data_IF_997928660267
#
_entry.id   IF_997928660267
#
_cell.length_a   1.000
_cell.length_b   1.000
_cell.length_c   1.000
_cell.angle_alpha   90.00
_cell.angle_beta   90.00
_cell.angle_gamma   90.00
#
_symmetry.space_group_name_H-M   'P 1'
#
loop_
_entity.id
_entity.type
_entity.pdbx_description
1 polymer ?
#
# COMPACT_ATOMS: atom_id res chain seq x y z
N UNK A 1 11.20 22.31 24.89
CA UNK A 1 11.03 21.30 23.76
C UNK A 1 10.07 20.50 24.76
N UNK A 2 8.90 19.83 23.93
CA UNK A 2 7.97 18.84 24.72
C UNK A 2 8.58 17.78 24.34
N UNK A 3 8.52 16.78 25.26
CA UNK A 3 9.43 15.35 24.77
C UNK A 3 8.47 14.66 24.09
N UNK A 4 9.42 14.43 22.73
CA UNK A 4 8.25 13.74 21.89
C UNK A 4 7.97 12.83 22.54
N UNK A 5 6.30 12.12 22.58
CA UNK A 5 5.66 11.25 22.77
C UNK A 5 6.51 10.18 21.56
N UNK A 6 6.95 9.06 22.16
CA UNK A 6 7.33 8.01 20.49
C UNK A 6 6.48 7.87 19.94
N UNK A 7 6.03 7.89 18.74
CA UNK A 7 4.62 7.53 17.75
C UNK A 7 4.52 6.09 17.96
N UNK A 8 3.57 5.19 17.96
CA UNK A 8 2.81 3.88 17.99
C UNK A 8 1.89 4.05 16.63
N UNK A 9 2.27 2.88 16.17
CA UNK A 9 1.41 2.55 14.91
C UNK A 9 -0.27 2.07 15.80
N UNK A 10 -1.34 2.37 15.31
CA UNK A 10 -2.35 1.84 15.59
C UNK A 10 -2.46 0.00 15.06
N UNK A 11 -2.95 -0.56 15.47
CA UNK A 11 -2.85 -2.01 15.25
C UNK A 11 -3.42 -2.03 13.67
N UNK A 12 -2.57 -3.39 13.14
CA UNK A 12 -2.90 -3.26 11.52
C UNK A 12 -4.00 -3.60 10.97
N UNK A 13 -4.87 -3.56 10.04
CA UNK A 13 -5.98 -3.30 9.00
C UNK A 13 -7.17 -3.30 10.63
N UNK A 14 -6.72 -1.80 11.44
CA UNK A 14 -8.14 -1.74 11.50
C UNK A 14 -8.83 -0.24 11.25
N UNK A 15 -9.99 0.33 11.61
CA UNK A 15 -9.94 1.62 10.94
C UNK A 15 -8.77 2.87 10.76
N UNK A 16 -8.62 2.90 12.39
CA UNK A 16 -7.91 3.99 12.97
C UNK A 16 -6.18 3.97 11.93
N UNK A 17 -5.63 2.89 11.67
CA UNK A 17 -4.44 2.20 10.89
C UNK A 17 -4.99 2.55 9.69
N UNK A 18 -6.00 2.55 8.92
CA UNK A 18 -6.13 2.49 7.70
C UNK A 18 -6.37 3.94 7.20
N UNK A 19 -7.39 4.79 7.95
CA UNK A 19 -7.42 6.31 8.18
C UNK A 19 -6.30 7.17 8.28
N UNK A 20 -5.10 6.61 8.93
CA UNK A 20 -3.68 6.95 9.30
C UNK A 20 -3.05 7.17 8.06
N UNK A 21 -2.90 5.87 7.05
CA UNK A 21 -2.36 5.62 6.25
C UNK A 21 -2.59 6.55 5.18
N UNK A 22 -3.95 6.44 4.67
CA UNK A 22 -4.71 7.16 3.58
C UNK A 22 -4.47 8.88 3.64
N UNK A 23 -4.43 9.56 5.08
CA UNK A 23 -3.69 10.76 5.15
C UNK A 23 -2.42 10.91 5.01
N UNK A 24 -1.68 9.88 4.86
CA UNK A 24 -0.03 10.29 4.67
C UNK A 24 0.65 9.63 2.83
N UNK A 25 0.02 8.64 2.68
CA UNK A 25 0.38 8.06 1.61
C UNK A 25 -0.73 8.48 0.11
N UNK A 26 -0.05 7.94 -0.98
CA UNK A 26 -1.09 7.86 -2.01
C UNK A 26 -1.77 6.52 -2.05
N UNK A 27 -2.17 5.88 -1.18
CA UNK A 27 -3.14 4.82 -1.11
C UNK A 27 -2.65 4.05 0.31
N UNK A 28 -3.46 2.35 0.20
CA UNK A 28 -3.55 1.49 1.50
C UNK A 28 -3.70 0.09 0.51
N UNK A 29 -2.82 -1.10 1.50
CA UNK A 29 -2.84 -2.45 1.30
C UNK A 29 -3.55 -2.53 2.58
N UNK A 30 -4.26 -3.81 2.26
CA UNK A 30 -4.99 -4.39 3.56
C UNK A 30 -5.69 -5.79 2.97
N UNK A 31 -5.98 -6.75 3.84
CA UNK A 31 -6.10 -8.11 3.76
C UNK A 31 -7.81 -8.80 3.90
N UNK A 32 -8.24 -8.97 3.45
CA UNK A 32 -9.83 -9.54 3.40
C UNK A 32 -9.60 -10.83 3.60
N UNK A 33 -10.80 -11.44 4.24
CA UNK A 33 -11.30 -12.68 4.47
C UNK A 33 -12.92 -12.80 3.85
N UNK A 34 -13.25 -13.93 3.93
CA UNK A 34 -14.71 -14.30 3.83
C UNK A 34 -14.89 -15.27 5.30
N UNK A 35 -15.94 -14.64 6.11
CA UNK A 35 -16.36 -15.60 7.13
C UNK A 35 -17.89 -16.55 7.01
N UNK A 36 -17.52 -17.47 8.03
CA UNK A 36 -19.11 -18.62 7.78
C UNK A 36 -19.97 -18.04 7.45
N UNK A 37 -20.56 -16.75 7.32
CA UNK A 37 -21.71 -16.65 6.82
C UNK A 37 -21.61 -15.69 5.31
N UNK A 38 -20.35 -16.07 4.42
CA UNK A 38 -20.04 -15.17 3.68
C UNK A 38 -20.13 -14.01 3.17
N UNK A 39 -19.91 -13.19 4.15
CA UNK A 39 -19.00 -11.82 4.52
C UNK A 39 -17.79 -11.21 4.53
N UNK A 40 -17.44 -9.92 4.00
CA UNK A 40 -15.92 -9.86 4.49
C UNK A 40 -15.93 -9.30 5.43
N UNK A 41 -14.63 -9.54 6.00
CA UNK A 41 -13.93 -9.45 7.04
C UNK A 41 -12.33 -8.70 6.68
N UNK A 42 -12.55 -7.48 7.48
CA UNK A 42 -10.48 -7.20 7.25
C UNK A 42 -9.71 -7.53 8.42
N UNK A 43 -8.84 -8.89 7.52
CA UNK A 43 -7.59 -9.77 9.04
C UNK A 43 -7.08 -10.01 7.99
N UNK A 44 -5.51 -10.58 8.57
CA UNK A 44 -4.27 -10.72 7.67
C UNK A 44 -4.31 -12.13 7.92
N UNK A 45 -4.49 -12.50 9.60
CA UNK A 45 -4.45 -14.20 10.19
C UNK A 45 -5.91 -15.14 9.27
N UNK A 46 -5.15 -16.19 10.08
CA UNK A 46 -6.05 -17.13 9.68
C UNK A 46 -6.61 -17.61 10.43
N UNK A 47 -6.64 -17.66 11.96
CA UNK A 47 -6.83 -17.51 13.50
C UNK A 47 -7.56 -16.23 14.20
N UNK A 48 -8.41 -16.48 14.66
CA UNK A 48 -8.76 -15.76 15.38
C UNK A 48 -8.02 -15.26 16.72
N UNK A 49 -6.85 -14.72 16.82
CA UNK A 49 -6.54 -14.49 18.56
C UNK A 49 -6.95 -13.83 19.63
N UNK A 50 -7.67 -14.45 20.49
CA UNK A 50 -8.36 -14.23 21.38
C UNK A 50 -8.39 -14.61 22.83
N UNK A 51 -8.73 -14.37 23.52
CA UNK A 51 -8.43 -15.30 24.91
C UNK A 51 -9.31 -16.29 24.85
N UNK A 52 -8.81 -17.25 25.30
CA UNK A 52 -9.38 -18.70 25.25
C UNK A 52 -10.93 -18.54 26.02
N UNK A 53 -11.60 -17.76 26.83
CA UNK A 53 -12.58 -17.12 27.90
C UNK A 53 -13.43 -16.56 26.88
N UNK A 54 -13.07 -16.21 25.45
CA UNK A 54 -14.19 -15.09 24.57
C UNK A 54 -14.13 -16.11 23.48
N UNK A 55 -13.66 -17.28 23.18
CA UNK A 55 -13.62 -18.02 22.26
C UNK A 55 -14.70 -19.48 22.21
N UNK A 56 -14.88 -18.98 23.33
CA UNK A 56 -16.46 -20.24 24.33
C UNK A 56 -16.49 -21.65 23.27
N UNK A 57 -15.07 -22.27 23.25
CA UNK A 57 -14.88 -23.38 22.66
C UNK A 57 -14.99 -23.36 20.94
N UNK A 58 -15.24 -22.01 20.03
CA UNK A 58 -15.03 -21.88 18.97
C UNK A 58 -13.66 -22.51 18.58
N UNK A 59 -13.50 -22.65 17.32
CA UNK A 59 -12.28 -22.79 16.25
C UNK A 59 -11.57 -21.87 16.24
N UNK A 60 -10.33 -22.09 16.28
CA UNK A 60 -9.44 -21.11 16.29
C UNK A 60 -9.19 -20.21 14.55
N UNK A 61 -9.76 -21.17 13.46
CA UNK A 61 -10.05 -20.53 12.06
C UNK A 61 -10.71 -19.51 11.77
N UNK A 62 -10.68 -18.34 11.37
CA UNK A 62 -11.18 -17.12 11.01
C UNK A 62 -12.31 -17.17 10.47
N UNK A 63 -12.73 -18.35 9.06
CA UNK A 63 -13.32 -18.79 8.01
C UNK A 63 -14.88 -19.80 9.63
N UNK A 64 -14.72 -20.13 10.05
CA UNK A 64 -15.74 -20.18 11.16
C UNK A 64 -16.13 -19.41 11.89
N UNK A 65 -15.89 -18.27 11.71
CA UNK A 65 -16.97 -17.53 12.71
C UNK A 65 -17.87 -16.53 11.90
N UNK A 66 -19.05 -16.21 12.22
CA UNK A 66 -19.80 -15.02 11.59
C UNK A 66 -19.53 -13.90 11.61
N UNK A 67 -19.44 -13.00 10.36
CA UNK A 67 -19.49 -11.47 10.45
C UNK A 67 -19.90 -10.68 12.34
N UNK A 68 -20.74 -10.93 12.40
CA UNK A 68 -21.11 -10.44 14.08
C UNK A 68 -20.57 -10.90 14.98
N UNK A 69 -20.08 -11.92 15.27
CA UNK A 69 -19.63 -12.50 15.95
C UNK A 69 -17.84 -12.25 16.00
N UNK A 70 -17.27 -11.65 14.77
CA UNK A 70 -16.00 -11.30 15.08
C UNK A 70 -15.79 -9.63 14.94
N UNK A 71 -17.46 -8.79 14.95
CA UNK A 71 -17.32 -7.51 14.73
C UNK A 71 -17.79 -7.57 16.41
N UNK A 72 -17.86 -7.93 17.25
CA UNK A 72 -18.39 -8.17 18.96
C UNK A 72 -17.05 -8.16 19.19
N UNK A 73 -15.87 -8.97 18.76
CA UNK A 73 -14.29 -8.94 19.14
C UNK A 73 -13.96 -7.72 18.17
N UNK A 74 -14.48 -6.48 17.91
CA UNK A 74 -13.80 -5.69 17.56
C UNK A 74 -12.94 -5.76 16.69
N UNK A 75 -12.99 -6.91 15.43
CA UNK A 75 -13.00 -6.79 14.34
C UNK A 75 -13.17 -6.09 13.22
N UNK A 76 -12.71 -5.39 12.25
CA UNK A 76 -13.08 -4.33 10.96
C UNK A 76 -14.22 -4.92 10.27
N UNK A 77 -15.48 -4.88 9.97
CA UNK A 77 -15.84 -5.14 8.92
C UNK A 77 -15.85 -4.42 7.64
N UNK A 78 -15.98 -5.49 6.31
CA UNK A 78 -15.17 -4.62 5.36
C UNK A 78 -16.42 -3.20 4.67
N UNK A 79 -17.21 -3.65 5.01
CA UNK A 79 -18.72 -2.71 4.97
C UNK A 79 -18.49 -1.34 5.55
N UNK A 80 -18.09 -1.39 6.77
CA UNK A 80 -18.27 -0.42 8.24
C UNK A 80 -16.57 0.59 7.16
N UNK A 81 -15.72 -0.26 6.85
CA UNK A 81 -14.69 0.45 6.51
C UNK A 81 -14.81 1.27 5.19
N UNK A 82 -15.75 0.10 3.96
CA UNK A 82 -16.07 1.61 3.20
C UNK A 82 -16.78 2.41 3.47
N UNK A 83 -17.95 2.52 4.39
CA UNK A 83 -18.81 3.34 4.85
C UNK A 83 -17.94 4.57 5.86
N UNK A 84 -17.09 4.57 5.88
CA UNK A 84 -15.92 5.82 6.37
C UNK A 84 -16.33 6.89 5.66
N UNK A 85 -16.73 8.00 6.07
CA UNK A 85 -16.37 8.87 5.46
C UNK A 85 -15.22 9.71 5.04
N UNK A 86 -14.48 9.69 5.90
CA UNK A 86 -12.75 9.58 5.48
C UNK A 86 -11.98 8.75 3.97
N UNK A 87 -12.80 7.74 4.51
CA UNK A 87 -12.29 6.64 3.30
C UNK A 87 -12.64 6.88 1.88
N UNK A 88 -14.14 6.94 2.13
CA UNK A 88 -15.01 7.35 1.05
C UNK A 88 -14.29 8.76 0.17
N UNK A 89 -14.35 9.83 1.04
CA UNK A 89 -13.25 11.06 0.22
C UNK A 89 -12.08 10.43 -0.11
N UNK A 90 -11.17 9.92 0.48
CA UNK A 90 -9.68 9.72 0.16
C UNK A 90 -9.72 8.83 -1.09
N UNK A 91 -10.18 8.06 -0.65
CA UNK A 91 -10.24 6.05 -2.04
C UNK A 91 -11.51 6.82 -3.38
N UNK A 92 -12.56 7.74 -2.95
CA UNK A 92 -12.87 7.78 -4.08
C UNK A 92 -12.84 8.81 -4.88
N UNK A 93 -13.02 10.07 -4.10
CA UNK A 93 -12.71 11.31 -4.69
C UNK A 93 -11.58 11.95 -4.87
N UNK A 94 -10.57 11.69 -4.13
CA UNK A 94 -8.90 12.15 -4.30
C UNK A 94 -8.57 11.00 -4.96
N UNK A 95 -9.23 9.98 -5.08
CA UNK A 95 -8.47 9.06 -6.37
C UNK A 95 -7.22 8.12 -6.00
N UNK A 96 -7.01 8.32 -4.26
CA UNK A 96 -6.14 7.11 -3.75
C UNK A 96 -6.32 5.78 -3.82
N UNK A 97 -5.26 5.26 -3.80
CA UNK A 97 -5.34 3.54 -4.49
C UNK A 97 -5.50 2.84 -3.42
N UNK A 98 -6.43 1.60 -3.37
CA UNK A 98 -7.01 0.36 -2.27
C UNK A 98 -6.43 -0.82 -3.21
N UNK A 99 -5.26 -1.42 -2.76
CA UNK A 99 -4.50 -2.40 -3.16
C UNK A 99 -5.26 -3.85 -1.97
N UNK A 100 -6.09 -4.49 -2.20
CA UNK A 100 -6.65 -5.86 -1.20
C UNK A 100 -6.17 -7.03 -1.65
N UNK A 101 -5.53 -7.47 -0.38
CA UNK A 101 -4.96 -8.71 -0.49
C UNK A 101 -6.21 -9.67 0.03
N UNK A 102 -6.47 -10.82 -1.23
CA UNK A 102 -7.66 -11.43 -0.67
C UNK A 102 -6.94 -13.00 -0.14
N UNK A 103 -6.75 -12.73 0.96
CA UNK A 103 -6.12 -14.39 1.97
C UNK A 103 -7.03 -15.72 1.08
N UNK A 104 -6.45 -16.83 1.30
CA UNK A 104 -7.09 -18.14 1.74
C UNK A 104 -7.31 -18.83 2.77
N UNK A 105 -8.11 -19.65 3.25
CA UNK A 105 -8.51 -20.30 4.18
C UNK A 105 -7.22 -21.50 4.27
N UNK A 106 -6.89 -21.29 5.45
CA UNK A 106 -5.61 -22.70 5.87
C UNK A 106 -6.20 -23.95 5.14
N UNK A 107 -5.58 -25.29 4.72
CA UNK A 107 -5.87 -25.83 4.26
C UNK A 107 -6.95 -27.10 5.26
N UNK A 108 -6.49 -26.89 6.46
CA UNK A 108 -7.22 -28.16 7.83
C UNK A 108 -8.28 -27.24 7.76
N UNK A 109 -8.73 -26.00 7.31
CA UNK A 109 -10.16 -25.47 8.05
C UNK A 109 -11.05 -26.25 7.02
N UNK A 110 -12.65 -26.39 7.96
CA UNK A 110 -13.44 -27.16 7.08
C UNK A 110 -13.57 -26.56 5.55
N UNK A 111 -13.69 -24.95 5.44
CA UNK A 111 -13.68 -24.31 4.48
C UNK A 111 -12.26 -24.07 3.52
N UNK A 112 -11.56 -25.18 3.93
CA UNK A 112 -9.95 -24.95 3.35
C UNK A 112 -9.59 -25.55 2.38
N UNK A 113 -11.16 -26.46 1.99
CA UNK A 113 -10.41 -27.45 0.56
C UNK A 113 -9.28 -28.07 0.57
N UNK A 114 -8.43 -28.41 1.58
CA UNK A 114 -7.03 -29.99 1.62
C UNK A 114 -6.38 -28.80 1.07
N UNK A 115 -4.58 -29.64 1.18
CA UNK A 115 -3.43 -29.12 0.57
C UNK A 115 -3.64 -29.04 -0.95
N UNK A 116 -4.25 -29.91 -1.38
CA UNK A 116 -4.42 -29.69 -3.15
C UNK A 116 -5.50 -29.69 -3.77
N UNK A 117 -6.32 -28.12 -2.75
CA UNK A 117 -7.66 -27.89 -3.13
C UNK A 117 -7.83 -26.71 -3.73
N UNK A 118 -6.70 -26.50 -5.22
CA UNK A 118 -6.44 -25.32 -6.43
C UNK A 118 -7.67 -25.07 -6.89
N UNK A 119 -8.73 -26.26 -6.98
CA UNK A 119 -10.13 -25.71 -7.51
C UNK A 119 -10.85 -25.18 -6.74
N UNK A 120 -10.94 -25.21 -5.57
CA UNK A 120 -11.72 -24.64 -3.81
C UNK A 120 -10.98 -23.14 -3.72
N UNK A 121 -9.54 -23.07 -3.90
CA UNK A 121 -8.88 -21.89 -3.64
C UNK A 121 -9.77 -21.15 -4.89
N UNK A 122 -9.43 -21.42 -5.65
CA UNK A 122 -9.74 -20.75 -7.01
C UNK A 122 -10.93 -19.90 -6.69
N UNK A 123 -12.34 -20.90 -6.77
CA UNK A 123 -13.73 -20.68 -6.40
C UNK A 123 -13.85 -19.80 -5.32
N UNK A 124 -13.09 -19.56 -4.30
CA UNK A 124 -13.05 -18.66 -2.64
C UNK A 124 -12.27 -17.53 -2.91
N UNK A 125 -11.46 -17.38 -3.97
CA UNK A 125 -10.96 -16.28 -4.28
C UNK A 125 -11.49 -15.50 -5.17
N UNK A 126 -12.37 -16.18 -6.39
CA UNK A 126 -13.19 -15.81 -7.33
C UNK A 126 -14.64 -15.02 -6.24
N UNK A 127 -14.79 -15.78 -5.37
CA UNK A 127 -15.92 -15.29 -4.25
C UNK A 127 -15.87 -13.91 -3.68
N UNK A 128 -14.46 -14.31 -2.94
CA UNK A 128 -14.07 -12.86 -2.18
C UNK A 128 -14.28 -11.74 -3.35
N UNK A 129 -13.51 -11.85 -4.42
CA UNK A 129 -13.78 -10.60 -5.46
C UNK A 129 -15.11 -10.12 -5.74
N UNK A 130 -15.84 -11.08 -6.21
CA UNK A 130 -17.42 -10.97 -6.65
C UNK A 130 -18.18 -9.76 -5.06
N UNK A 131 -17.87 -10.58 -3.68
CA UNK A 131 -18.12 -9.78 -2.78
C UNK A 131 -17.61 -8.21 -2.61
N UNK A 132 -16.37 -8.60 -2.71
CA UNK A 132 -15.66 -6.74 -2.82
C UNK A 132 -15.96 -6.35 -3.39
N UNK A 133 -16.15 -6.34 -5.14
CA UNK A 133 -16.08 -5.76 -6.16
C UNK A 133 -17.83 -5.26 -6.20
N UNK A 134 -19.00 -5.86 -5.55
CA UNK A 134 -20.15 -5.58 -5.43
C UNK A 134 -20.28 -4.46 -3.87
N UNK A 135 -19.73 -4.50 -3.80
CA UNK A 135 -19.59 -3.74 -2.05
C UNK A 135 -18.89 -2.28 -1.92
N UNK A 136 -17.97 -2.29 -2.86
CA UNK A 136 -17.05 -1.35 -3.83
C UNK A 136 -18.06 -0.35 -4.42
N UNK A 137 -18.50 -1.23 -5.78
CA UNK A 137 -19.41 -0.36 -7.00
C UNK A 137 -20.90 -0.10 -6.29
N UNK A 138 -21.39 -0.49 -4.92
CA UNK A 138 -22.79 0.33 -4.12
C UNK A 138 -22.04 1.41 -3.80
N UNK A 139 -20.66 1.73 -3.63
CA UNK A 139 -20.15 2.85 -2.72
C UNK A 139 -19.81 3.75 -3.95
N UNK A 140 -19.79 3.57 -5.41
CA UNK A 140 -18.92 3.91 -6.24
C UNK A 140 -17.57 4.59 -6.15
N UNK A 141 -16.81 3.23 -5.54
CA UNK A 141 -15.36 2.81 -6.02
C UNK A 141 -15.20 3.36 -6.85
N UNK A 142 -13.98 3.92 -7.33
CA UNK A 142 -13.37 3.64 -9.16
C UNK A 142 -12.64 2.52 -8.98
N UNK A 143 -12.94 1.83 -9.99
CA UNK A 143 -12.00 0.56 -10.96
C UNK A 143 -10.66 1.03 -11.46
N UNK A 144 -10.51 2.37 -11.58
CA UNK A 144 -9.22 2.50 -11.74
C UNK A 144 -7.92 2.66 -10.51
N UNK A 145 -8.29 2.54 -9.36
CA UNK A 145 -7.63 3.21 -8.06
C UNK A 145 -7.67 1.98 -7.20
N UNK A 146 -8.08 0.79 -7.69
CA UNK A 146 -8.59 -0.31 -6.86
C UNK A 146 -7.97 -1.46 -7.59
N UNK A 147 -7.15 -2.36 -6.58
CA UNK A 147 -6.72 -3.61 -7.67
C UNK A 147 -6.53 -4.92 -6.13
N UNK A 148 -7.04 -5.98 -7.02
CA UNK A 148 -7.21 -7.32 -6.35
C UNK A 148 -6.16 -7.75 -6.34
N UNK A 149 -5.10 -8.59 -5.29
CA UNK A 149 -4.21 -9.81 -5.55
C UNK A 149 -4.21 -10.63 -4.23
N UNK A 150 -3.65 -12.08 -4.95
CA UNK A 150 -3.59 -13.05 -3.63
C UNK A 150 -2.04 -13.84 -4.07
N UNK A 151 -1.48 -14.38 -2.85
CA UNK A 151 -0.33 -15.01 -2.94
C UNK A 151 -0.97 -16.56 -3.53
N UNK A 152 -1.84 -16.47 -4.94
CA UNK A 152 -2.48 -17.63 -5.20
C UNK A 152 -1.96 -17.72 -6.69
N UNK A 153 -1.59 -19.02 -7.43
CA UNK A 153 -1.13 -19.28 -8.67
C UNK A 153 -2.17 -19.52 -9.70
N UNK A 154 -3.31 -19.76 -9.04
CA UNK A 154 -4.87 -19.71 -10.28
C UNK A 154 -5.66 -18.19 -10.42
N UNK A 155 -4.73 -17.28 -9.41
CA UNK A 155 -5.29 -15.58 -9.90
C UNK A 155 -6.13 -15.49 -11.29
N UNK A 156 -5.26 -15.28 -12.25
CA UNK A 156 -5.85 -15.84 -13.39
C UNK A 156 -7.05 -16.76 -13.65
N UNK A 157 -7.16 -17.66 -13.26
CA UNK A 157 -8.87 -18.59 -13.18
C UNK A 157 -9.48 -17.98 -12.14
N UNK A 158 -9.02 -16.99 -10.77
CA UNK A 158 -10.28 -16.48 -10.38
C UNK A 158 -10.55 -15.74 -10.39
N UNK A 159 -10.34 -14.33 -10.94
CA UNK A 159 -10.43 -13.39 -11.63
C UNK A 159 -11.47 -13.79 -13.00
N UNK A 160 -10.98 -14.37 -13.72
CA UNK A 160 -12.08 -15.18 -14.64
C UNK A 160 -13.21 -15.52 -14.53
N UNK A 161 -13.83 -16.00 -12.93
CA UNK A 161 -14.43 -17.19 -12.53
C UNK A 161 -15.44 -16.01 -11.68
N UNK A 162 -14.45 -14.70 -11.18
CA UNK A 162 -15.33 -13.40 -10.87
C UNK A 162 -16.24 -12.77 -11.43
N UNK A 163 -15.70 -12.38 -12.64
CA UNK A 163 -15.93 -11.60 -13.43
C UNK A 163 -15.61 -9.80 -13.67
N UNK A 164 -14.80 -9.53 -12.41
CA UNK A 164 -13.89 -8.95 -12.14
C UNK A 164 -13.56 -7.71 -13.65
N UNK A 165 -13.77 -6.43 -13.36
CA UNK A 165 -13.65 -5.22 -14.18
C UNK A 165 -12.57 -4.52 -13.53
N UNK A 166 -12.10 -4.65 -12.33
CA UNK A 166 -11.07 -4.26 -11.12
C UNK A 166 -10.03 -4.80 -11.58
N UNK A 167 -8.74 -4.31 -11.87
CA UNK A 167 -7.14 -4.29 -12.32
C UNK A 167 -6.79 -5.86 -11.20
N UNK A 168 -6.06 -6.84 -11.47
CA UNK A 168 -6.14 -8.39 -10.63
C UNK A 168 -4.49 -8.28 -10.62
N UNK A 169 -3.83 -8.90 -9.65
CA UNK A 169 -2.47 -9.51 -9.85
C UNK A 169 -2.24 -10.77 -8.81
N UNK A 170 -1.39 -11.78 -9.36
CA UNK A 170 -0.97 -12.72 -8.39
C UNK A 170 0.14 -12.06 -7.87
N UNK A 171 0.06 -12.12 -6.24
CA UNK A 171 1.53 -11.60 -5.87
C UNK A 171 2.70 -12.96 -5.48
N UNK A 172 3.74 -12.39 -5.84
CA UNK A 172 5.09 -12.90 -5.68
C UNK A 172 6.40 -12.54 -4.59
N UNK A 173 6.72 -13.84 -4.01
CA UNK A 173 6.72 -15.22 -4.33
C UNK A 173 5.19 -16.07 -4.01
N UNK A 174 4.95 -17.17 -4.45
CA UNK A 174 3.78 -17.48 -3.92
C UNK A 174 3.99 -18.59 -2.95
N UNK A 175 3.27 -17.92 -1.37
CA UNK A 175 3.40 -18.31 -0.29
C UNK A 175 2.68 -19.14 -0.39
N UNK A 176 2.61 -20.47 0.42
CA UNK A 176 1.91 -21.65 0.70
C UNK A 176 1.03 -21.39 1.92
N UNK A 177 -0.10 -21.67 1.92
CA UNK A 177 -1.61 -21.23 2.95
C UNK A 177 -1.20 -22.35 4.42
N UNK A 178 0.18 -22.40 4.37
CA UNK A 178 0.39 -23.48 5.70
C UNK A 178 1.55 -23.15 5.92
N UNK A 179 1.99 -23.58 7.09
CA UNK A 179 3.77 -24.13 7.58
C UNK A 179 3.50 -22.71 8.31
N UNK A 180 4.59 -22.47 8.92
CA UNK A 180 5.66 -21.84 9.86
C UNK A 180 6.48 -20.82 8.75
N UNK A 181 6.43 -19.67 9.54
CA UNK A 181 6.99 -18.51 8.56
C UNK A 181 8.80 -19.32 8.17
N UNK A 182 9.02 -20.20 8.82
CA UNK A 182 10.68 -20.72 8.67
C UNK A 182 10.75 -21.57 7.14
N UNK A 183 9.30 -22.58 7.66
CA UNK A 183 8.66 -23.31 6.66
C UNK A 183 8.86 -22.76 4.92
N UNK A 184 7.57 -21.90 5.46
CA UNK A 184 7.39 -20.47 4.29
C UNK A 184 8.34 -20.47 3.49
N UNK A 185 9.89 -20.10 4.14
CA UNK A 185 10.74 -19.27 3.67
C UNK A 185 11.72 -19.92 2.38
N UNK A 186 11.26 -21.27 3.64
CA UNK A 186 12.16 -22.26 2.58
C UNK A 186 11.56 -22.69 1.77
N UNK A 187 10.41 -22.78 1.40
CA UNK A 187 9.22 -23.47 0.02
C UNK A 187 9.70 -21.95 -0.56
N UNK A 188 9.75 -20.34 -0.43
CA UNK A 188 9.62 -19.66 -1.44
C UNK A 188 11.35 -19.48 -2.50
N UNK A 189 12.21 -20.07 -1.62
CA UNK A 189 13.78 -19.95 -1.86
C UNK A 189 14.00 -20.55 -3.24
N UNK A 190 13.54 -21.36 -3.64
CA UNK A 190 13.79 -21.49 -5.10
C UNK A 190 13.08 -20.81 -6.27
N UNK A 191 12.17 -19.92 -5.87
CA UNK A 191 11.45 -19.50 -6.51
C UNK A 191 12.22 -18.09 -7.07
N UNK A 192 12.66 -17.57 -5.90
CA UNK A 192 13.64 -16.11 -6.53
C UNK A 192 15.41 -17.12 -7.44
N UNK A 193 15.56 -18.19 -6.80
CA UNK A 193 16.60 -19.03 -7.89
C UNK A 193 16.45 -19.24 -9.12
N UNK A 194 14.94 -19.66 -9.28
CA UNK A 194 14.63 -20.35 -10.75
C UNK A 194 13.58 -19.50 -11.54
N UNK A 195 13.32 -18.57 -11.11
CA UNK A 195 12.36 -17.48 -11.92
C UNK A 195 13.03 -15.95 -11.90
N UNK A 196 13.85 -15.45 -12.60
CA UNK A 196 14.44 -14.21 -12.75
C UNK A 196 13.33 -13.29 -13.20
N UNK A 197 13.62 -12.36 -12.76
CA UNK A 197 12.70 -10.90 -12.54
C UNK A 197 12.32 -10.66 -13.92
N UNK A 198 12.85 -10.41 -15.57
CA UNK A 198 12.40 -10.72 -16.80
C UNK A 198 11.43 -11.97 -16.81
N UNK A 199 11.69 -12.87 -16.64
CA UNK A 199 10.73 -14.15 -16.96
C UNK A 199 9.04 -14.20 -16.05
N UNK A 200 9.39 -13.27 -15.20
CA UNK A 200 8.17 -13.13 -13.91
C UNK A 200 7.20 -12.10 -14.54
N UNK A 201 7.72 -10.82 -15.42
CA UNK A 201 7.48 -10.11 -16.17
C UNK A 201 6.35 -10.55 -17.06
N UNK A 202 7.01 -11.20 -17.89
CA UNK A 202 6.09 -11.72 -19.13
C UNK A 202 5.20 -13.24 -18.89
N UNK A 203 5.36 -13.78 -17.72
CA UNK A 203 4.62 -14.60 -16.62
C UNK A 203 3.13 -13.44 -16.44
N UNK A 204 3.57 -12.74 -15.74
CA UNK A 204 2.17 -11.94 -15.37
C UNK A 204 1.83 -11.16 -16.28
N UNK A 205 2.72 -10.45 -17.63
CA UNK A 205 2.02 -10.11 -19.15
C UNK A 205 0.73 -10.95 -19.75
N UNK A 206 1.84 -11.95 -19.92
CA UNK A 206 0.98 -13.30 -20.59
C UNK A 206 -0.48 -13.60 -20.20
N UNK A 207 -0.47 -13.46 -18.68
CA UNK A 207 -1.68 -14.05 -17.56
C UNK A 207 -3.00 -13.05 -18.00
N UNK A 208 -2.52 -11.75 -18.83
CA UNK A 208 -3.27 -10.57 -18.50
C UNK A 208 -3.10 -10.26 -17.10
N UNK A 209 -1.98 -10.46 -15.98
CA UNK A 209 -2.11 -9.47 -14.96
C UNK A 209 -1.82 -7.76 -14.89
N UNK A 210 -2.82 -6.81 -14.28
CA UNK A 210 -2.60 -5.52 -14.86
C UNK A 210 -1.28 -5.15 -13.83
N UNK A 211 -0.73 -5.53 -13.22
CA UNK A 211 0.85 -5.29 -12.22
C UNK A 211 1.54 -6.72 -11.67
N UNK A 212 2.77 -5.79 -11.51
CA UNK A 212 3.67 -7.45 -10.78
C UNK A 212 3.66 -6.72 -9.04
N UNK A 213 3.38 -7.27 -8.67
CA UNK A 213 3.08 -6.73 -6.91
C UNK A 213 4.56 -8.28 -6.26
N UNK A 214 5.94 -8.17 -5.73
CA UNK A 214 6.89 -8.59 -5.57
C UNK A 214 7.46 -8.39 -4.42
N UNK A 215 8.16 -9.19 -3.78
CA UNK A 215 8.82 -9.26 -2.40
C UNK A 215 10.16 -8.35 -2.86
N UNK A 216 10.75 -7.36 -1.85
CA UNK A 216 11.73 -6.80 -2.28
C UNK A 216 13.15 -7.42 -2.23
N UNK A 217 13.23 -8.77 -1.69
CA UNK A 217 14.31 -9.49 -1.93
C UNK A 217 14.59 -10.20 -3.60
N UNK A 218 13.68 -9.63 -4.76
CA UNK A 218 14.28 -9.85 -6.04
C UNK A 218 15.00 -8.71 -6.60
N UNK A 219 15.05 -7.73 -5.28
CA UNK A 219 15.93 -6.73 -6.00
C UNK A 219 17.06 -6.30 -5.20
N UNK A 220 17.25 -6.93 -3.80
CA UNK A 220 18.02 -6.55 -2.71
C UNK A 220 18.36 -7.91 -1.60
N UNK A 221 18.09 -9.14 -2.36
CA UNK A 221 18.66 -10.46 -1.35
C UNK A 221 20.16 -10.88 -1.88
N UNK A 222 20.17 -11.70 -0.70
CA UNK A 222 21.97 -12.12 -0.96
C UNK A 222 21.72 -13.28 -2.58
N UNK A 223 20.22 -14.02 -2.64
CA UNK A 223 20.18 -14.68 -3.93
C UNK A 223 20.79 -14.35 -5.02
N UNK A 224 20.82 -12.72 -5.33
CA UNK A 224 21.07 -11.81 -5.96
C UNK A 224 22.50 -12.13 -6.54
N UNK A 225 23.61 -12.61 -5.75
CA UNK A 225 24.61 -12.97 -5.81
C UNK A 225 25.08 -14.26 -6.52
N UNK A 226 23.70 -15.36 -6.68
CA UNK A 226 24.20 -16.28 -7.26
C UNK A 226 23.79 -16.53 -9.15
N UNK A 227 24.92 -17.08 -9.64
CA UNK A 227 25.18 -17.23 -10.72
C UNK A 227 23.79 -17.37 -11.83
N UNK A 228 22.94 -17.35 -11.25
CA UNK A 228 21.38 -17.88 -12.04
C UNK A 228 21.01 -16.29 -13.02
N UNK A 229 21.57 -15.81 -14.24
CA UNK A 229 20.90 -15.11 -14.86
C UNK A 229 21.89 -13.47 -14.27
N UNK A 230 21.40 -12.53 -15.12
CA UNK A 230 21.36 -11.14 -15.08
C UNK A 230 21.12 -10.50 -13.97
N UNK A 231 21.65 -9.73 -12.99
CA UNK A 231 20.85 -9.74 -11.41
C UNK A 231 20.17 -8.04 -11.82
N UNK A 232 19.01 -8.19 -11.37
CA UNK A 232 18.32 -6.66 -11.47
C UNK A 232 18.24 -5.71 -10.10
N UNK A 233 18.46 -4.49 -9.74
CA UNK A 233 18.52 -3.92 -8.58
C UNK A 233 18.39 -2.24 -9.01
N UNK A 234 18.31 -1.57 -7.84
CA UNK A 234 17.82 -0.66 -7.52
C UNK A 234 18.81 0.71 -8.00
N UNK A 235 19.94 0.30 -8.34
CA UNK A 235 21.35 1.24 -9.08
C UNK A 235 22.16 0.80 -9.98
N UNK A 236 22.89 1.94 -10.54
CA UNK A 236 23.95 1.50 -11.54
C UNK A 236 22.99 0.67 -12.75
N UNK A 237 23.98 0.01 -13.15
CA UNK A 237 23.48 -0.99 -14.15
C UNK A 237 22.64 -1.64 -14.10
N UNK A 238 22.48 -2.38 -12.66
CA UNK A 238 21.98 -3.10 -12.37
C UNK A 238 20.49 -2.44 -12.29
N UNK A 239 19.96 -0.99 -12.40
CA UNK A 239 18.74 -0.15 -12.29
C UNK A 239 18.50 -0.29 -13.69
N UNK A 240 19.36 0.06 -14.72
CA UNK A 240 19.07 -0.43 -15.66
C UNK A 240 18.37 -1.46 -16.81
N UNK A 241 19.38 -2.49 -16.88
CA UNK A 241 18.44 -3.95 -16.30
C UNK A 241 16.85 -4.17 -16.25
N UNK A 242 16.87 -3.61 -14.71
CA UNK A 242 15.62 -3.87 -14.40
C UNK A 242 14.35 -2.85 -14.90
N UNK A 243 14.80 -1.58 -15.59
CA UNK A 243 13.89 -0.56 -15.95
C UNK A 243 13.51 -1.45 -17.43
N UNK A 244 14.43 -2.12 -18.33
CA UNK A 244 14.61 -3.26 -19.58
C UNK A 244 13.69 -4.04 -19.27
N UNK A 245 14.09 -4.77 -18.23
CA UNK A 245 13.14 -6.27 -17.88
C UNK A 245 11.94 -5.76 -17.12
N UNK A 246 11.51 -4.29 -16.83
CA UNK A 246 9.80 -4.50 -16.24
C UNK A 246 9.27 -4.18 -17.73
N UNK A 247 9.75 -3.37 -18.59
CA UNK A 247 9.07 -3.33 -19.88
C UNK A 247 7.74 -2.37 -19.70
N UNK A 248 7.71 -1.40 -18.67
CA UNK A 248 6.86 -0.23 -18.16
C UNK A 248 5.55 -1.25 -17.58
N UNK A 249 5.47 -2.21 -17.08
CA UNK A 249 4.48 -2.91 -16.40
C UNK A 249 4.79 -2.66 -14.85
N UNK A 250 3.74 -2.00 -14.52
CA UNK A 250 3.41 -1.37 -12.82
C UNK A 250 4.24 -2.28 -11.83
N UNK A 251 4.78 -2.15 -11.07
CA UNK A 251 5.43 -3.38 -9.71
C UNK A 251 4.95 -2.19 -9.01
N UNK A 252 4.60 -3.42 -7.56
CA UNK A 252 4.66 -3.06 -6.48
C UNK A 252 5.09 -3.87 -5.68
N UNK A 253 5.92 -3.22 -4.41
CA UNK A 253 7.12 -3.63 -4.28
C UNK A 253 6.53 -3.83 -2.49
N UNK A 254 6.97 -5.04 -1.75
CA UNK A 254 6.48 -5.30 -0.46
C UNK A 254 7.60 -6.30 0.57
N UNK A 255 8.08 -5.99 1.77
CA UNK A 255 7.46 -4.75 2.24
C UNK A 255 8.93 -3.67 2.13
N UNK A 256 8.62 -2.64 2.35
CA UNK A 256 9.46 -1.74 1.84
C UNK A 256 10.19 -0.98 3.28
N UNK A 257 11.20 -0.60 3.46
CA UNK A 257 12.11 0.54 4.41
C UNK A 257 12.03 2.20 3.82
N UNK A 258 12.01 3.27 5.04
CA UNK A 258 11.99 4.08 4.23
C UNK A 258 13.48 4.43 3.70
N UNK A 259 14.45 4.17 3.35
CA UNK A 259 16.17 4.37 2.93
C UNK A 259 15.63 3.89 1.27
N UNK A 260 15.12 2.66 1.22
CA UNK A 260 14.88 2.64 0.03
C UNK A 260 13.88 3.06 -1.11
N UNK A 261 12.65 3.28 0.04
CA UNK A 261 10.95 3.58 -0.80
C UNK A 261 11.40 4.82 -1.83
N UNK A 262 12.50 5.78 -1.58
CA UNK A 262 13.11 6.83 -2.35
C UNK A 262 13.14 5.91 -4.10
N UNK A 263 14.78 5.12 -3.46
CA UNK A 263 15.23 4.35 -4.73
C UNK A 263 14.31 3.42 -5.60
N UNK A 264 12.71 2.95 -4.99
CA UNK A 264 11.77 2.41 -5.63
C UNK A 264 11.01 3.61 -6.40
N UNK A 265 10.68 4.67 -6.01
CA UNK A 265 9.67 5.51 -6.67
C UNK A 265 11.01 5.85 -7.96
N UNK A 266 11.75 6.50 -7.73
CA UNK A 266 12.87 7.00 -8.69
C UNK A 266 12.55 5.46 -10.15
N UNK A 267 12.77 4.15 -9.35
CA UNK A 267 12.94 3.04 -10.64
C UNK A 267 11.26 3.16 -11.33
N UNK A 268 10.30 4.40 -10.70
CA UNK A 268 9.00 3.76 -11.40
C UNK A 268 8.38 2.79 -10.80
N UNK A 269 8.37 2.44 -9.25
CA UNK A 269 7.85 1.59 -8.71
C UNK A 269 7.17 1.97 -7.66
N UNK A 270 5.92 1.38 -7.09
CA UNK A 270 5.23 1.64 -5.76
C UNK A 270 5.80 1.09 -4.76
N UNK A 271 5.88 1.50 -3.06
CA UNK A 271 6.20 1.06 -2.32
C UNK A 271 5.05 0.72 -1.76
N UNK A 272 5.30 -0.32 -0.65
CA UNK A 272 4.51 -0.97 -0.04
C UNK A 272 5.07 -0.53 1.69
N UNK A 273 5.00 0.21 2.56
CA UNK A 273 5.59 0.56 3.31
C UNK A 273 4.59 0.48 5.12
N UNK A 274 6.02 -0.11 5.79
CA UNK A 274 5.59 -0.20 7.56
C UNK A 274 5.30 0.92 8.53
N UNK A 275 6.23 2.08 7.69
CA UNK A 275 6.74 2.76 8.58
C UNK A 275 5.83 4.06 7.74
N UNK A 276 4.49 4.39 8.87
CA UNK A 276 3.65 5.49 8.98
C UNK A 276 3.96 6.79 10.20
N UNK A 277 5.38 6.65 10.26
CA UNK A 277 5.14 7.69 11.26
C UNK A 277 5.62 9.01 10.47
N UNK A 278 4.15 9.94 11.79
CA UNK A 278 4.02 11.49 11.03
C UNK A 278 5.74 12.29 11.15
N UNK A 279 6.18 11.88 11.83
CA UNK A 279 7.63 12.86 12.15
C UNK A 279 8.45 12.29 11.14
N UNK A 280 8.94 11.09 10.58
CA UNK A 280 9.21 10.84 9.33
C UNK A 280 9.12 11.51 8.07
N UNK A 281 8.92 12.87 8.12
CA UNK A 281 8.42 13.52 6.85
C UNK A 281 9.63 13.63 5.69
N UNK A 282 10.88 13.48 6.20
CA UNK A 282 12.49 13.45 5.17
C UNK A 282 12.89 11.79 5.55
N UNK A 283 13.48 11.43 4.18
CA UNK A 283 14.33 11.16 4.22
C UNK A 283 15.97 11.28 4.40
N UNK A 284 16.63 10.22 5.09
CA UNK A 284 18.16 11.08 5.17
C UNK A 284 18.52 12.09 3.87
N UNK A 285 18.26 11.64 2.46
CA UNK A 285 18.40 11.90 1.30
C UNK A 285 17.67 13.64 1.10
N UNK A 286 16.89 14.24 2.00
CA UNK A 286 16.04 15.58 1.77
C UNK A 286 15.04 15.19 1.01
N UNK A 287 14.74 14.24 0.32
CA UNK A 287 13.25 13.92 -0.15
C UNK A 287 11.94 13.71 0.91
N UNK A 288 11.20 14.47 0.68
CA UNK A 288 10.02 13.87 1.03
C UNK A 288 9.04 12.80 0.65
N UNK A 289 8.92 12.12 1.73
CA UNK A 289 8.12 10.92 1.32
C UNK A 289 6.80 10.92 1.13
N UNK A 290 6.05 12.06 1.65
CA UNK A 290 4.53 12.41 0.98
C UNK A 290 4.21 13.60 0.65
N UNK A 291 3.29 14.23 0.32
CA UNK A 291 2.89 15.77 0.15
C UNK A 291 2.65 16.32 1.64
N UNK A 292 3.36 17.29 1.33
CA UNK A 292 3.29 18.01 2.79
C UNK A 292 2.36 19.60 2.56
N UNK A 293 1.61 19.73 3.45
CA UNK A 293 0.69 21.08 3.21
C UNK A 293 1.84 22.43 3.38
N UNK A 294 1.43 22.87 1.75
CA UNK A 294 2.42 24.37 2.04
C UNK A 294 2.08 25.61 2.85
N UNK A 295 2.50 24.98 3.89
CA UNK A 295 2.21 25.54 4.81
C UNK A 295 3.04 27.32 5.25
N UNK A 296 4.00 27.10 4.51
CA UNK A 296 5.28 27.61 4.55
C UNK A 296 5.48 28.78 3.52
N UNK A 297 4.68 29.52 2.71
CA UNK A 297 5.38 30.01 1.16
C UNK A 297 6.43 30.58 1.54
N UNK A 298 7.61 30.62 0.51
CA UNK A 298 8.79 31.55 0.67
C UNK A 298 8.75 32.07 -0.44
N UNK A 299 9.61 33.94 0.06
CA UNK A 299 9.90 34.72 -0.85
C UNK A 299 11.02 34.12 -1.81
N UNK A 300 11.60 35.22 -2.65
CA UNK A 300 12.76 34.67 -3.25
C UNK A 300 13.79 34.45 -3.28
N UNK A 301 14.21 35.23 -1.97
CA UNK A 301 15.45 34.79 -1.06
C UNK A 301 15.64 33.31 -0.19
N UNK A 302 14.44 33.19 0.57
CA UNK A 302 14.38 31.99 0.94
C UNK A 302 14.24 30.83 0.06
N UNK A 303 13.30 30.83 -1.70
CA UNK A 303 13.40 29.53 -2.32
C UNK A 303 15.37 29.64 -3.19
N UNK A 304 16.26 30.94 -3.41
CA UNK A 304 17.04 30.97 -3.68
C UNK A 304 17.96 29.91 -2.63
N UNK A 305 17.92 30.18 -0.83
CA UNK A 305 18.65 29.11 -0.26
C UNK A 305 17.99 27.44 -0.44
N UNK A 306 16.99 27.42 -0.97
CA UNK A 306 16.58 26.15 -0.92
C UNK A 306 17.67 25.71 -2.73
N UNK A 307 16.86 26.10 -3.59
CA UNK A 307 17.61 26.25 -4.55
C UNK A 307 18.90 26.35 -4.78
N UNK A 308 19.92 26.68 -4.01
CA UNK A 308 20.96 26.43 -3.99
C UNK A 308 21.78 25.20 -2.90
N UNK A 309 20.79 24.70 -2.44
CA UNK A 309 20.88 23.53 -1.59
C UNK A 309 21.80 22.53 -2.12
N UNK A 310 22.59 21.58 -1.62
CA UNK A 310 23.44 20.55 -1.80
C UNK A 310 22.43 19.45 -1.38
N UNK A 311 23.33 18.02 -1.42
CA UNK A 311 22.81 16.71 -1.22
C UNK A 311 23.14 17.06 0.48
N UNK A 312 24.47 17.81 0.67
CA UNK A 312 25.22 17.69 1.74
C UNK A 312 24.46 18.55 3.29
N UNK A 313 23.91 19.74 2.67
CA UNK A 313 23.58 20.61 3.82
C UNK A 313 21.85 20.69 3.12
N UNK A 314 21.09 20.26 2.44
CA UNK A 314 20.09 21.44 2.15
C UNK A 314 19.12 20.42 3.11
N UNK A 315 19.67 19.26 4.46
CA UNK A 315 18.49 19.10 5.60
C UNK A 315 18.73 20.74 6.57
N UNK A 316 19.76 20.94 6.59
CA UNK A 316 19.88 21.96 7.33
C UNK A 316 19.09 23.32 7.07
N UNK A 317 19.58 23.34 5.75
CA UNK A 317 18.70 24.64 5.05
C UNK A 317 17.01 24.51 5.38
N UNK A 318 16.48 23.65 5.16
CA UNK A 318 15.20 23.04 5.52
C UNK A 318 14.77 23.51 6.92
N UNK A 319 14.89 22.89 7.56
CA UNK A 319 15.11 23.00 9.05
C UNK A 319 15.36 24.43 9.50
N UNK A 320 16.19 25.30 9.30
CA UNK A 320 16.62 26.66 8.93
C UNK A 320 15.15 27.23 8.88
N UNK A 321 14.47 27.17 7.58
CA UNK A 321 13.52 27.66 7.01
C UNK A 321 12.32 27.42 7.80
N UNK A 322 12.11 26.26 8.30
CA UNK A 322 11.30 25.47 8.57
C UNK A 322 11.03 26.41 10.53
N UNK A 323 11.92 27.13 10.68
CA UNK A 323 12.31 27.83 11.98
C UNK A 323 11.90 29.23 11.89
N UNK A 324 12.50 29.77 10.54
CA UNK A 324 12.56 31.13 10.28
C UNK A 324 10.93 31.94 9.59
N UNK A 325 10.68 30.69 8.26
CA UNK A 325 9.33 31.65 8.19
C UNK A 325 8.36 31.46 8.79
N UNK A 326 7.63 32.27 8.65
CA UNK A 326 5.88 32.13 9.28
C UNK A 326 5.46 31.19 8.19
N UNK A 327 4.14 30.62 9.00
CA UNK A 327 3.03 30.12 7.86
C UNK A 327 2.23 31.02 7.50
N UNK A 328 1.41 30.62 6.70
CA UNK A 328 0.80 31.45 6.21
C UNK A 328 -0.39 32.58 6.97
N UNK A 329 -0.88 31.33 7.90
CA UNK A 329 -1.49 32.32 9.32
C UNK A 329 -0.53 33.11 9.77
N UNK A 330 0.23 32.71 9.83
CA UNK A 330 1.07 33.44 11.20
C UNK A 330 1.54 34.94 10.35
N UNK A 331 1.85 35.07 9.00
CA UNK A 331 2.59 36.00 7.88
C UNK A 331 2.30 37.21 8.67
N UNK A 332 2.17 38.02 8.31
CA UNK A 332 1.68 39.89 8.33
C UNK A 332 1.53 39.56 7.37
N UNK A 333 0.60 40.51 7.08
CA UNK A 333 -0.02 41.24 5.85
C UNK A 333 0.70 41.67 4.72
N UNK A 334 1.89 42.44 5.02
CA UNK A 334 2.80 42.94 4.32
C UNK A 334 3.71 41.51 3.34
N UNK A 335 4.15 40.88 4.33
CA UNK A 335 4.41 39.64 3.90
C UNK A 335 3.50 38.73 2.57
N UNK A 336 2.82 38.51 3.17
CA UNK A 336 1.42 38.13 2.39
C UNK A 336 0.86 38.61 1.12
N UNK A 337 1.08 40.25 0.85
CA UNK A 337 0.53 40.96 -0.64
C UNK A 337 2.21 40.75 -1.11
N UNK A 338 3.61 40.68 -0.72
CA UNK A 338 4.47 40.37 -1.13
C UNK A 338 4.44 38.92 -2.16
N UNK A 339 4.55 37.48 -1.09
CA UNK A 339 3.85 36.46 -1.77
C UNK A 339 2.95 36.04 -2.50
N UNK A 340 1.69 37.00 -2.35
CA UNK A 340 0.59 36.71 -3.66
C UNK A 340 1.47 37.74 -4.95
N UNK A 341 1.63 38.98 -4.54
CA UNK A 341 2.85 39.39 -5.93
C UNK A 341 4.01 38.68 -6.73
N UNK A 342 4.56 38.43 -5.92
CA UNK A 342 5.92 37.25 -6.09
C UNK A 342 5.19 36.14 -7.08
N UNK A 343 4.06 35.03 -6.72
CA UNK A 343 3.34 34.12 -7.22
C UNK A 343 2.63 34.57 -8.42
N UNK A 344 2.15 35.69 -8.29
CA UNK A 344 1.55 36.33 -9.79
C UNK A 344 2.46 36.61 -10.88
N UNK A 345 3.42 36.63 -10.46
CA UNK A 345 4.97 36.88 -11.41
C UNK A 345 5.44 35.70 -12.19
N UNK A 346 5.70 34.93 -10.95
CA UNK A 346 6.51 33.46 -11.41
C UNK A 346 5.94 32.37 -11.49
N UNK A 347 4.06 32.54 -11.18
CA UNK A 347 2.92 31.45 -11.94
C UNK A 347 2.41 32.28 -12.81
N UNK A 348 2.70 32.76 -13.61
CA UNK A 348 1.56 32.94 -14.85
C UNK A 348 0.78 32.12 -15.22
N UNK A 349 0.18 31.75 -15.38
CA UNK A 349 -0.72 30.69 -16.60
C UNK A 349 -1.62 31.25 -17.43
N UNK A 350 -1.25 30.75 -18.44
CA UNK A 350 -2.33 31.00 -19.95
C UNK A 350 -3.91 30.44 -20.03
N UNK A 351 -3.96 30.00 -19.02
CA UNK A 351 -5.00 29.15 -18.68
C UNK A 351 -6.13 29.38 -17.21
N UNK A 352 -6.71 29.68 -17.54
CA UNK A 352 -8.26 29.86 -16.15
C UNK A 352 -8.08 28.43 -15.15
N UNK A 353 -8.23 29.13 -13.82
CA UNK A 353 -8.73 27.75 -13.07
C UNK A 353 -9.81 26.54 -13.03
N UNK A 354 -10.90 27.75 -14.09
CA UNK A 354 -12.16 26.45 -14.21
C UNK A 354 -11.63 25.27 -15.13
N UNK A 355 -11.03 26.03 -15.79
CA UNK A 355 -9.99 25.22 -17.38
C UNK A 355 -9.15 24.23 -16.36
N UNK A 356 -8.63 24.54 -15.78
CA UNK A 356 -7.71 23.53 -14.87
C UNK A 356 -8.50 22.45 -14.30
N UNK A 357 -9.35 22.74 -13.67
CA UNK A 357 -10.26 21.51 -12.67
C UNK A 357 -10.96 21.30 -13.39
N UNK A 358 -11.53 21.94 -15.13
CA UNK A 358 -12.44 20.85 -15.47
C UNK A 358 -11.34 19.41 -16.56
N UNK A 359 -10.39 19.95 -16.87
CA UNK A 359 -9.42 18.93 -17.34
C UNK A 359 -9.09 18.11 -16.44
N UNK A 360 -9.02 18.27 -14.96
CA UNK A 360 -8.41 17.23 -13.95
C UNK A 360 -9.51 17.36 -12.68
N UNK A 361 -10.69 17.47 -13.12
CA UNK A 361 -11.77 16.93 -12.06
C UNK A 361 -12.02 15.71 -12.39
N UNK A 362 -12.30 14.61 -11.37
CA UNK A 362 -12.29 12.91 -11.19
C UNK A 362 -10.72 12.31 -11.93
N UNK A 363 -9.69 12.97 -12.01
CA UNK A 363 -8.83 12.23 -12.91
C UNK A 363 -7.86 11.55 -11.81
N UNK A 364 -8.06 10.21 -11.79
CA UNK A 364 -7.60 9.71 -10.75
C UNK A 364 -6.22 9.10 -11.60
N UNK A 365 -4.97 9.47 -10.88
CA UNK A 365 -3.73 8.80 -11.30
C UNK A 365 -3.68 7.63 -11.86
N UNK A 366 -2.70 6.94 -13.32
CA UNK A 366 -2.95 6.08 -13.50
C UNK A 366 -2.61 4.71 -12.72
N UNK A 367 -3.02 3.64 -12.97
CA UNK A 367 -2.65 2.74 -12.08
C UNK A 367 -0.94 2.28 -12.53
N UNK A 368 -0.46 2.93 -12.93
CA UNK A 368 1.52 2.71 -13.57
C UNK A 368 2.02 3.82 -12.79
N UNK A 369 0.87 4.40 -12.39
CA UNK A 369 2.22 6.16 -11.61
C UNK A 369 2.79 5.40 -10.42
N UNK A 370 3.60 5.70 -9.69
CA UNK A 370 4.62 4.97 -8.55
C UNK A 370 3.78 5.66 -7.83
N UNK A 371 3.39 5.01 -6.39
CA UNK A 371 2.58 5.28 -5.71
C UNK A 371 3.50 5.24 -4.05
N UNK A 372 3.74 5.62 -2.97
CA UNK A 372 3.78 5.52 -1.81
C UNK A 372 2.70 4.66 -1.29
N UNK A 373 2.34 3.53 -0.98
CA UNK A 373 0.93 2.75 -0.44
C UNK A 373 1.38 2.50 1.06
N UNK A 374 0.54 2.47 1.86
CA UNK A 374 0.75 1.86 3.49
C UNK A 374 -0.03 0.63 3.37
N UNK A 375 0.95 -0.40 3.90
CA UNK A 375 1.56 -1.82 4.18
C UNK A 375 0.29 -2.12 5.26
N UNK A 376 -0.99 -2.70 5.11
CA UNK A 376 -2.11 -3.26 6.38
C UNK A 376 -2.32 -1.98 7.00
N UNK A 377 -2.01 -0.69 6.29
CA UNK A 377 -2.50 0.80 6.81
C UNK A 377 -1.30 1.48 7.38
N UNK A 378 -1.19 1.60 8.52
CA UNK A 378 0.11 2.32 9.31
C UNK A 378 1.68 0.97 9.71
N UNK A 379 1.10 -0.46 9.20
CA UNK A 379 2.31 -1.13 8.75
C UNK A 379 2.17 -2.38 9.83
N UNK A 380 3.17 -3.38 9.81
CA UNK A 380 3.05 -4.37 10.99
C UNK A 380 3.11 -4.03 11.98
N UNK A 381 2.30 -4.87 12.86
CA UNK A 381 2.25 -4.73 14.01
C UNK A 381 2.81 -6.24 15.09
N UNK A 382 3.06 -6.15 16.32
CA UNK A 382 3.56 -7.39 16.92
C UNK A 382 2.69 -8.55 16.85
N UNK A 383 2.70 -9.44 16.89
CA UNK A 383 2.45 -10.96 16.48
C UNK A 383 1.98 -11.58 17.90
N UNK A 384 0.85 -12.41 18.49
CA UNK A 384 -0.77 -12.01 17.70
C UNK A 384 -1.05 -10.35 17.73
N UNK A 385 -1.90 -10.10 16.55
CA UNK A 385 -2.63 -8.82 16.75
C UNK A 385 -3.54 -9.41 17.27
N UNK A 386 -3.68 -8.64 18.85
CA UNK A 386 -5.06 -8.36 19.97
C UNK A 386 -6.04 -7.54 19.78
N UNK A 387 -6.71 -7.15 19.85
CA UNK A 387 -7.50 -6.21 18.91
C UNK A 387 -7.99 -5.54 20.98
N UNK A 388 -7.64 -4.49 20.93
CA UNK A 388 -7.57 -3.54 21.80
C UNK A 388 -8.83 -3.72 22.91
N UNK A 389 -10.01 -4.37 22.16
CA UNK A 389 -11.36 -4.87 23.17
C UNK A 389 -11.04 -6.39 23.76
N UNK A 390 -9.76 -6.97 23.02
CA UNK A 390 -10.01 -8.57 23.88
C UNK A 390 -8.46 -8.47 24.97
N UNK A 391 -8.26 -6.90 25.49
CA UNK A 391 -7.68 -6.86 26.75
C UNK A 391 -8.37 -7.36 28.27
#
# INVERSE_FOLDING_TARGET
MAEGKEWTPAPENTLESLRHALSLFDGIEFDIRITADHQLIIHHDRTVSVPERLREGKPTWLEEWTLDELVDLGFLSFEAFLDDKTVQTMWRDEGKMGCIEIKRPHPKAPTGGGFFGRRHHNNHIAEAMKLAEQALDERDIPCENTVFYAFHRGMPTSARLSGTQRPWAALIPYIPPYGTRTTQRIQVFPQYLATPFRRLVRQHQGQGSSMLPCAIEYFQSSTRHLPLGRHVGLKGAALKRLTNARRGMPTYVWPTKPHIEHDLLRAGMSALTDYADPQLRWLPSGHARWRQPGLRPLLEEEWTRLETATEENHMDVLRTLENEVPTWAEAEQSRRHALVSQMRTRWRWDVTVEEVLSQHAGATPPTYAPRLIGHRGSGKTPRPVLNPQSK
#
